data_IF_304791143345
#
_entry.id   IF_304791143345
#
_cell.length_a   1.000
_cell.length_b   1.000
_cell.length_c   1.000
_cell.angle_alpha   90.00
_cell.angle_beta   90.00
_cell.angle_gamma   90.00
#
_symmetry.space_group_name_H-M   'P 1'
#
loop_
_entity.id
_entity.type
_entity.pdbx_description
1 polymer ?
#
# COMPACT_ATOMS: atom_id res chain seq x y z
N UNK A 1 -26.50 17.72 15.25
CA UNK A 1 -26.31 17.14 13.77
C UNK A 1 -25.02 17.13 13.89
N UNK A 2 -23.71 17.81 13.92
CA UNK A 2 -22.57 17.77 13.56
C UNK A 2 -22.14 16.36 14.46
N UNK A 3 -22.10 16.32 15.69
CA UNK A 3 -21.79 15.09 16.59
C UNK A 3 -21.86 14.29 15.77
N UNK A 4 -23.00 13.59 15.49
CA UNK A 4 -23.63 11.97 15.01
C UNK A 4 -22.88 11.91 13.43
N UNK A 5 -22.68 12.94 12.47
CA UNK A 5 -21.27 12.99 11.63
C UNK A 5 -20.51 12.64 12.16
N UNK A 6 -19.73 13.43 12.92
CA UNK A 6 -18.22 13.62 13.27
C UNK A 6 -17.86 11.98 13.78
N UNK A 7 -19.11 11.48 14.71
CA UNK A 7 -18.53 9.62 15.39
C UNK A 7 -18.59 9.06 14.06
N UNK A 8 -19.48 9.02 12.82
CA UNK A 8 -19.66 8.17 12.10
C UNK A 8 -18.06 8.17 11.32
N UNK A 9 -17.84 9.14 10.98
CA UNK A 9 -16.33 9.97 10.43
C UNK A 9 -15.48 9.23 11.38
N UNK A 10 -15.44 9.32 12.37
CA UNK A 10 -14.05 8.68 13.60
C UNK A 10 -14.56 7.49 13.31
N UNK A 11 -15.62 6.65 13.21
CA UNK A 11 -15.72 5.08 13.23
C UNK A 11 -15.12 4.52 11.83
N UNK A 12 -15.04 5.19 10.87
CA UNK A 12 -14.78 4.89 9.92
C UNK A 12 -13.14 5.20 9.87
N UNK A 13 -12.83 6.06 10.10
CA UNK A 13 -11.32 6.67 10.04
C UNK A 13 -10.55 5.24 10.82
N UNK A 14 -11.42 5.06 12.25
CA UNK A 14 -10.35 3.45 13.25
C UNK A 14 -10.92 2.64 12.41
N UNK A 15 -11.72 1.77 11.56
CA UNK A 15 -11.48 0.82 10.69
C UNK A 15 -10.47 0.80 9.61
N UNK A 16 -10.31 1.99 9.04
CA UNK A 16 -9.16 2.09 8.00
C UNK A 16 -7.96 2.19 8.68
N UNK A 17 -7.71 2.80 9.74
CA UNK A 17 -6.44 2.78 10.48
C UNK A 17 -6.21 1.28 11.06
N UNK A 18 -7.10 0.67 11.36
CA UNK A 18 -6.74 -0.80 12.00
C UNK A 18 -6.35 -1.64 10.81
N UNK A 19 -7.15 -1.58 9.02
CA UNK A 19 -6.72 -2.18 8.10
C UNK A 19 -5.26 -1.61 7.33
N UNK A 20 -5.09 -0.56 7.54
CA UNK A 20 -4.18 0.11 7.27
C UNK A 20 -2.86 -0.73 7.84
N UNK A 21 -3.05 -0.90 9.19
CA UNK A 21 -2.21 -1.39 9.80
C UNK A 21 -1.53 -2.57 9.79
N UNK A 22 -2.01 -3.81 9.68
CA UNK A 22 -2.65 -4.77 9.13
C UNK A 22 -1.57 -4.82 7.91
N UNK A 23 -2.17 -4.14 6.77
CA UNK A 23 -1.53 -4.20 5.50
C UNK A 23 -0.10 -3.77 5.48
N UNK A 24 0.43 -2.96 6.19
CA UNK A 24 1.48 -2.30 6.65
C UNK A 24 2.34 -3.35 7.08
N UNK A 25 2.02 -4.10 8.71
CA UNK A 25 2.83 -5.09 9.14
C UNK A 25 2.96 -6.36 7.69
N UNK A 26 1.73 -6.91 7.34
CA UNK A 26 2.18 -7.97 6.14
C UNK A 26 3.18 -7.38 4.81
N UNK A 27 3.12 -5.94 4.38
CA UNK A 27 4.48 -5.67 3.49
C UNK A 27 5.67 -5.36 4.06
N UNK A 28 5.72 -5.20 5.44
CA UNK A 28 6.96 -5.26 5.78
C UNK A 28 7.52 -6.56 6.36
N UNK A 29 6.90 -7.64 6.37
CA UNK A 29 7.21 -8.59 6.68
C UNK A 29 7.44 -9.55 5.80
N UNK A 30 6.34 -8.90 4.24
CA UNK A 30 7.27 -9.72 3.44
C UNK A 30 8.99 -8.51 2.48
N UNK A 31 8.63 -7.77 2.77
CA UNK A 31 9.60 -6.74 2.57
C UNK A 31 11.56 -7.17 3.07
N UNK A 32 11.12 -7.78 4.57
CA UNK A 32 12.11 -8.48 5.46
C UNK A 32 12.14 -9.66 4.62
N UNK A 33 11.30 -10.41 4.41
CA UNK A 33 11.65 -11.79 3.56
C UNK A 33 12.36 -12.05 2.18
N UNK A 34 12.91 -10.22 1.96
CA UNK A 34 13.56 -9.90 0.35
C UNK A 34 14.39 -8.98 0.48
N UNK A 35 15.48 -8.80 -0.79
CA UNK A 35 16.95 -8.16 -1.17
C UNK A 35 16.13 -6.68 -0.52
N UNK A 36 15.10 -6.28 -0.44
CA UNK A 36 14.21 -5.04 -0.40
C UNK A 36 13.84 -4.52 0.81
N UNK A 37 13.47 -3.23 1.09
CA UNK A 37 12.66 -2.78 1.99
C UNK A 37 11.85 -1.84 1.93
N UNK A 38 10.75 -1.52 2.60
CA UNK A 38 9.96 -0.39 2.36
C UNK A 38 10.56 0.89 2.58
N UNK A 39 9.76 1.67 1.81
CA UNK A 39 10.47 3.31 1.51
C UNK A 39 10.46 3.34 2.94
N UNK A 40 11.52 4.67 3.18
CA UNK A 40 11.42 5.07 4.59
C UNK A 40 11.13 6.46 4.87
N UNK A 41 9.93 6.83 3.80
CA UNK A 41 9.50 8.29 3.60
C UNK A 41 8.07 7.50 4.00
N UNK A 42 7.79 7.72 5.23
CA UNK A 42 6.63 7.32 5.90
C UNK A 42 5.36 8.32 4.97
N UNK A 43 5.20 9.03 4.31
CA UNK A 43 4.41 9.85 3.83
C UNK A 43 4.23 9.15 2.55
N UNK A 44 4.65 8.74 1.85
CA UNK A 44 4.82 8.31 0.29
C UNK A 44 4.09 6.69 0.86
N UNK A 45 4.80 5.74 1.73
CA UNK A 45 3.99 4.67 1.88
C UNK A 45 2.67 4.89 2.76
N UNK A 46 2.46 5.86 3.41
CA UNK A 46 1.01 6.09 3.91
C UNK A 46 0.27 6.35 2.60
N UNK A 47 0.44 6.97 2.35
CA UNK A 47 -0.23 7.58 0.36
C UNK A 47 -0.32 6.46 -0.33
N UNK A 48 0.46 5.45 -0.78
CA UNK A 48 0.65 3.88 -0.43
C UNK A 48 -0.74 3.02 -0.14
N UNK A 49 -0.37 3.21 0.54
CA UNK A 49 -1.22 2.61 1.54
C UNK A 49 -2.97 2.67 1.17
N UNK A 50 -3.33 4.01 1.58
CA UNK A 50 -4.59 4.44 1.35
C UNK A 50 -4.66 4.06 -0.17
N UNK A 51 -4.11 4.36 -1.16
CA UNK A 51 -4.56 3.67 -2.51
C UNK A 51 -5.30 2.42 -2.69
N UNK A 52 -3.84 1.38 -1.93
CA UNK A 52 -4.26 0.09 -1.95
C UNK A 52 -5.46 -0.33 -1.48
N UNK A 53 -6.07 -0.19 0.01
CA UNK A 53 -7.50 0.32 0.57
C UNK A 53 -8.47 0.94 -0.14
N UNK A 54 -7.88 1.63 -1.15
CA UNK A 54 -8.79 2.24 -1.93
C UNK A 54 -9.78 1.43 -3.21
N UNK A 55 -8.35 0.92 -3.63
CA UNK A 55 -8.96 -0.12 -4.68
C UNK A 55 -9.61 -1.42 -4.37
N UNK A 56 -8.94 -2.18 -3.44
CA UNK A 56 -9.59 -3.23 -2.44
C UNK A 56 -11.25 -3.02 -2.33
N UNK A 57 -11.56 -2.16 -1.99
CA UNK A 57 -13.21 -1.79 -1.31
C UNK A 57 -13.92 -1.34 -2.74
N UNK A 58 -13.28 -0.69 -3.75
CA UNK A 58 -14.08 -0.54 -5.15
C UNK A 58 -13.57 -1.67 -6.14
N UNK A 59 -12.61 -2.47 -5.85
CA UNK A 59 -12.61 -3.21 -7.11
C UNK A 59 -12.29 -4.79 -6.65
N UNK A 60 -11.92 -4.96 -5.14
CA UNK A 60 -12.18 -6.29 -4.82
C UNK A 60 -10.45 -6.42 -4.35
N UNK A 61 -9.76 -6.26 -4.67
CA UNK A 61 -8.24 -6.37 -4.33
C UNK A 61 -7.53 -5.49 -4.01
N UNK A 62 -6.40 -5.57 -3.57
CA UNK A 62 -5.27 -4.26 -3.49
C UNK A 62 -4.01 -4.18 -4.81
N UNK A 63 -5.10 -3.40 -5.49
CA UNK A 63 -4.32 -3.37 -6.73
C UNK A 63 -3.49 -2.16 -6.45
N UNK A 64 -2.38 -2.20 -7.04
CA UNK A 64 -1.56 -0.78 -7.31
C UNK A 64 -1.98 0.40 -7.29
N UNK A 65 -2.25 1.11 -6.67
CA UNK A 65 -2.48 2.47 -7.45
C UNK A 65 -1.76 3.23 -8.00
N UNK A 66 -0.32 2.93 -8.56
CA UNK A 66 0.05 3.69 -9.85
C UNK A 66 0.45 2.89 -10.58
N UNK A 67 -1.12 1.65 -10.88
CA UNK A 67 -0.85 1.08 -11.81
C UNK A 67 -2.74 1.31 -12.67
N UNK A 68 -2.79 1.66 -13.99
CA UNK A 68 -3.93 2.10 -14.55
C UNK A 68 -4.21 0.28 -14.48
N UNK A 69 -4.37 -0.70 -15.01
CA UNK A 69 -4.84 -1.80 -15.37
C UNK A 69 -5.03 -2.70 -13.64
N UNK A 70 -5.85 -3.07 -13.48
CA UNK A 70 -6.35 -4.05 -12.61
C UNK A 70 -6.53 -5.41 -12.66
N UNK A 71 -5.59 -6.36 -13.19
CA UNK A 71 -5.52 -7.68 -13.31
C UNK A 71 -4.40 -8.36 -12.28
N UNK A 72 -4.65 -9.83 -12.52
CA UNK A 72 -3.28 -10.49 -10.86
C UNK A 72 -2.20 -9.66 -11.29
N UNK A 73 -1.54 -9.59 -12.11
CA UNK A 73 -0.49 -9.11 -12.38
C UNK A 73 -0.27 -7.81 -11.36
N UNK A 74 -0.78 -6.68 -11.42
CA UNK A 74 -1.05 -5.16 -10.37
C UNK A 74 -1.49 -5.45 -9.22
N UNK A 75 -1.86 -6.53 -8.73
CA UNK A 75 -1.81 -6.47 -7.09
C UNK A 75 -0.85 -6.77 -6.28
N UNK A 76 -0.69 -6.15 -5.46
CA UNK A 76 0.33 -5.32 -4.66
C UNK A 76 0.95 -6.82 -3.71
N UNK A 77 2.39 -7.27 -3.81
CA UNK A 77 3.10 -6.21 -4.79
C UNK A 77 2.88 -7.32 -6.07
N UNK A 78 2.92 -6.20 -7.04
CA UNK A 78 2.95 -6.07 -8.54
C UNK A 78 4.21 -7.11 -8.80
N UNK A 79 3.56 -7.70 -9.85
CA UNK A 79 4.53 -8.89 -10.80
C UNK A 79 5.54 -8.04 -10.93
N UNK A 80 6.05 -6.65 -10.98
CA UNK A 80 6.90 -5.93 -12.06
C UNK A 80 8.05 -5.36 -10.41
N UNK A 81 7.46 -5.46 -9.66
CA UNK A 81 8.27 -5.12 -8.65
C UNK A 81 9.79 -5.12 -7.97
N UNK A 82 10.24 -6.67 -8.44
CA UNK A 82 11.18 -7.03 -8.31
C UNK A 82 12.34 -6.32 -9.12
N UNK A 83 11.64 -6.92 -10.53
CA UNK A 83 13.01 -6.00 -11.39
C UNK A 83 12.86 -4.88 -11.68
N UNK A 84 11.48 -4.15 -11.34
CA UNK A 84 12.19 -2.72 -11.01
C UNK A 84 12.99 -1.95 -9.48
N UNK A 85 12.54 -2.93 -8.93
CA UNK A 85 13.60 -2.59 -7.79
C UNK A 85 15.07 -2.80 -8.06
N UNK A 86 15.53 -3.76 -8.81
CA UNK A 86 16.70 -4.05 -9.53
C UNK A 86 17.37 -3.09 -10.28
N UNK A 87 16.21 -2.77 -10.89
CA UNK A 87 17.01 -1.79 -12.17
C UNK A 87 16.78 -0.46 -11.63
N UNK A 88 15.78 0.16 -11.24
CA UNK A 88 15.61 1.27 -10.49
C UNK A 88 16.04 1.56 -9.05
N UNK A 89 16.07 0.70 -8.37
CA UNK A 89 16.21 0.85 -6.86
C UNK A 89 14.95 1.56 -5.95
N UNK A 90 13.81 0.98 -7.15
CA UNK A 90 12.56 0.79 -6.13
C UNK A 90 11.15 0.58 -7.62
N UNK A 91 10.63 0.31 -6.69
CA UNK A 91 9.23 -0.32 -7.18
C UNK A 91 8.21 1.09 -8.01
N UNK A 92 7.33 0.90 -8.93
CA UNK A 92 7.06 2.07 -9.18
C UNK A 92 6.06 3.21 -8.83
N UNK A 93 5.65 2.53 -7.72
CA UNK A 93 4.98 3.65 -7.01
C UNK A 93 6.00 3.97 -5.09
N UNK A 94 6.64 3.53 -5.98
CA UNK A 94 7.64 3.50 -4.53
C UNK A 94 7.66 3.06 -2.80
N UNK A 95 6.97 2.29 -2.84
CA UNK A 95 6.58 1.25 -1.71
C UNK A 95 8.04 0.44 -1.12
N UNK A 96 8.24 -0.47 -1.94
CA UNK A 96 9.64 -0.83 -2.03
C UNK A 96 10.88 -0.41 -2.53
N UNK A 97 11.76 -0.03 -1.91
CA UNK A 97 12.73 0.25 -2.40
C UNK A 97 14.35 -0.82 -1.99
N UNK A 98 15.54 -0.41 -2.54
CA UNK A 98 16.92 -1.29 -2.18
C UNK A 98 17.06 -1.34 -0.57
N UNK A 99 17.60 -2.17 -0.16
CA UNK A 99 18.50 -2.26 0.93
C UNK A 99 19.44 -1.34 0.48
N UNK A 100 19.85 -0.32 1.33
CA UNK A 100 21.06 0.56 1.46
C UNK A 100 21.52 0.87 2.50
#
# INVERSE_FOLDING_TARGET
MRKKIYKAILLFTRMAESEAKKLLNNLKKYASSQDFKLNPDKKIVAGIIKGLIFNRKKYGEYYCPCRIKHTKKEICPCYYHKAEIKKDGRCYCGLFVEKK
#
